data_IF_727213572723
#
_entry.id   IF_727213572723
#
_cell.length_a   1.000
_cell.length_b   1.000
_cell.length_c   1.000
_cell.angle_alpha   90.00
_cell.angle_beta   90.00
_cell.angle_gamma   90.00
#
_symmetry.space_group_name_H-M   'P 1'
#
loop_
_entity.id
_entity.type
_entity.pdbx_description
1 polymer ?
#
# COMPACT_ATOMS: atom_id res chain seq x y z
N UNK A 1 2.64 15.40 6.28
CA UNK A 1 1.75 14.72 5.63
C UNK A 1 3.34 14.58 4.32
N UNK A 2 2.99 13.22 4.21
CA UNK A 2 4.04 12.59 3.22
C UNK A 2 3.53 12.57 1.85
N UNK A 3 4.44 13.24 0.63
CA UNK A 3 3.95 13.51 -0.53
C UNK A 3 3.91 11.92 -1.19
N UNK A 4 2.77 11.71 -0.85
CA UNK A 4 2.39 10.20 -1.23
C UNK A 4 2.52 10.17 -3.15
N UNK A 5 2.57 10.99 -4.31
CA UNK A 5 3.24 10.72 -5.31
C UNK A 5 4.71 10.75 -5.34
N UNK A 6 5.15 11.05 -4.49
CA UNK A 6 6.91 10.76 -4.10
C UNK A 6 6.89 9.25 -3.96
N UNK A 7 6.23 9.28 -2.73
CA UNK A 7 6.36 7.20 -2.27
C UNK A 7 6.07 6.72 -3.38
N UNK A 8 5.12 6.89 -4.12
CA UNK A 8 4.48 5.99 -4.67
C UNK A 8 4.19 6.83 -6.35
N UNK A 9 5.56 6.68 -6.93
CA UNK A 9 5.31 7.69 -8.28
C UNK A 9 4.58 6.73 -9.20
N UNK A 10 4.84 5.50 -8.82
CA UNK A 10 3.48 4.47 -9.32
C UNK A 10 2.31 4.98 -9.79
N UNK A 11 1.72 5.70 -9.12
CA UNK A 11 0.30 6.37 -9.20
C UNK A 11 0.78 6.81 -10.69
N UNK A 12 1.63 7.55 -11.22
CA UNK A 12 1.34 7.96 -12.44
C UNK A 12 1.29 6.99 -13.54
N UNK A 13 1.21 5.63 -13.31
CA UNK A 13 0.98 4.58 -14.09
C UNK A 13 -0.88 4.49 -14.17
N UNK A 14 -1.69 5.08 -13.41
CA UNK A 14 -3.08 5.04 -13.30
C UNK A 14 -4.06 6.54 -14.51
N UNK A 15 -4.06 6.08 -15.39
CA UNK A 15 -5.13 6.93 -16.48
C UNK A 15 -6.03 7.67 -15.91
N UNK A 16 -6.51 7.24 -15.15
CA UNK A 16 -7.97 7.99 -14.63
C UNK A 16 -7.27 8.31 -13.38
N UNK A 17 -7.05 10.29 -13.44
CA UNK A 17 -5.98 11.11 -12.59
C UNK A 17 -7.53 10.78 -11.45
N UNK A 18 -8.70 10.88 -11.72
CA UNK A 18 -9.24 10.77 -10.36
C UNK A 18 -9.43 9.88 -9.60
N UNK A 19 -9.06 8.39 -10.18
CA UNK A 19 -8.95 7.26 -9.45
C UNK A 19 -7.33 7.42 -8.62
N UNK A 20 -6.07 8.10 -9.36
CA UNK A 20 -4.88 8.06 -8.95
C UNK A 20 -5.37 8.42 -7.49
N UNK A 21 -5.97 9.73 -7.10
CA UNK A 21 -6.05 10.36 -6.19
C UNK A 21 -6.85 9.76 -4.93
N UNK A 22 -7.77 9.06 -5.25
CA UNK A 22 -8.35 8.63 -4.41
C UNK A 22 -7.34 7.62 -4.08
N UNK A 23 -6.69 6.71 -4.73
CA UNK A 23 -5.56 5.79 -4.06
C UNK A 23 -4.79 6.67 -2.94
N UNK A 24 -4.22 7.83 -3.83
CA UNK A 24 -3.22 8.62 -2.73
C UNK A 24 -3.95 8.84 -1.19
N UNK A 25 -5.59 9.36 -1.61
CA UNK A 25 -6.25 9.88 -0.51
C UNK A 25 -6.64 8.64 0.72
N UNK A 26 -6.76 7.58 0.28
CA UNK A 26 -6.62 6.31 0.86
C UNK A 26 -5.21 5.92 1.84
N UNK A 27 -4.21 6.10 0.91
CA UNK A 27 -3.10 6.28 1.49
C UNK A 27 -3.04 7.46 3.03
N UNK A 28 -3.40 8.49 2.61
CA UNK A 28 -3.28 9.77 3.40
C UNK A 28 -4.01 9.49 4.83
N UNK A 29 -5.26 8.94 4.65
CA UNK A 29 -6.56 8.60 5.56
C UNK A 29 -5.55 7.19 6.59
N UNK A 30 -5.51 5.99 6.04
CA UNK A 30 -4.93 5.13 6.89
C UNK A 30 -3.92 5.92 7.53
N UNK A 31 -2.41 6.65 7.05
CA UNK A 31 -1.79 7.44 7.74
C UNK A 31 -2.27 8.30 8.97
N UNK A 32 -3.26 8.89 8.76
CA UNK A 32 -3.55 9.59 9.97
C UNK A 32 -4.55 8.75 11.00
N UNK A 33 -5.32 8.09 10.61
CA UNK A 33 -6.21 6.91 11.38
C UNK A 33 -5.12 6.41 12.50
N UNK A 34 -4.01 6.00 11.65
CA UNK A 34 -2.76 5.07 12.44
C UNK A 34 -1.99 5.48 13.51
N UNK A 35 -2.13 7.05 13.68
CA UNK A 35 -1.61 7.82 14.62
C UNK A 35 -0.35 7.99 14.13
N UNK A 36 0.15 8.02 12.15
CA UNK A 36 1.63 8.08 12.13
C UNK A 36 2.07 9.44 11.41
N UNK A 37 2.98 10.22 11.59
CA UNK A 37 3.59 11.34 11.31
C UNK A 37 4.69 11.53 10.39
N UNK A 38 5.05 12.41 9.73
CA UNK A 38 5.84 12.96 9.02
C UNK A 38 6.91 11.90 8.40
N UNK A 39 7.88 11.17 8.77
CA UNK A 39 8.58 10.26 6.97
C UNK A 39 8.22 9.06 8.32
N UNK A 40 7.75 8.82 8.90
CA UNK A 40 7.05 6.97 9.86
C UNK A 40 6.87 6.00 8.82
N UNK A 41 6.64 6.60 6.90
CA UNK A 41 6.26 6.15 6.33
C UNK A 41 7.26 5.17 5.79
N UNK A 42 8.80 5.44 5.78
CA UNK A 42 10.05 5.54 5.39
C UNK A 42 10.38 4.59 6.06
N UNK A 43 10.10 4.38 7.23
CA UNK A 43 10.78 3.29 8.27
C UNK A 43 9.57 1.63 8.49
N UNK A 44 8.45 1.85 8.52
CA UNK A 44 7.07 0.96 8.80
C UNK A 44 7.71 -0.65 7.93
N UNK A 45 8.23 -1.26 8.29
CA UNK A 45 8.76 -2.62 7.92
C UNK A 45 7.26 -2.92 7.10
N UNK A 46 7.53 -4.21 6.00
CA UNK A 46 6.33 -4.68 5.74
C UNK A 46 5.87 -5.89 6.14
N UNK A 47 6.33 -6.43 7.03
CA UNK A 47 5.91 -7.56 8.03
C UNK A 47 6.36 -7.34 9.09
N UNK A 48 5.70 -8.13 10.42
CA UNK A 48 6.55 -7.95 11.88
C UNK A 48 6.74 -9.72 12.07
N UNK A 49 6.52 -10.64 10.94
CA UNK A 49 6.45 -12.23 10.47
C UNK A 49 7.85 -12.89 11.01
N UNK A 50 8.92 -12.25 10.05
CA UNK A 50 10.07 -11.97 10.52
C UNK A 50 11.11 -11.07 11.01
N UNK A 51 11.28 -11.25 12.64
CA UNK A 51 12.12 -10.27 13.23
C UNK A 51 12.59 -8.88 12.26
N UNK A 52 13.58 -8.89 12.43
CA UNK A 52 14.12 -7.69 11.60
C UNK A 52 14.45 -7.86 9.97
N UNK A 53 13.50 -6.97 9.41
CA UNK A 53 13.75 -6.61 7.86
C UNK A 53 14.10 -5.29 7.38
N UNK A 54 14.84 -5.54 6.46
CA UNK A 54 15.10 -3.96 5.61
C UNK A 54 14.29 -3.84 4.21
N UNK A 55 13.26 -4.17 4.28
CA UNK A 55 12.28 -3.59 3.11
C UNK A 55 10.83 -3.47 3.84
N UNK A 56 10.67 -2.10 3.75
CA UNK A 56 9.96 -1.24 3.74
C UNK A 56 9.05 -1.50 3.46
N UNK A 57 7.38 -1.30 4.24
CA UNK A 57 5.67 -1.30 3.67
C UNK A 57 5.87 -0.68 2.47
N UNK A 58 6.71 1.07 1.93
CA UNK A 58 6.69 1.47 1.19
C UNK A 58 7.45 0.45 0.00
N UNK A 59 8.30 0.26 -0.03
CA UNK A 59 9.27 -0.54 -0.91
C UNK A 59 8.61 -1.64 -1.27
N UNK A 60 8.27 -2.68 -0.44
CA UNK A 60 7.62 -3.94 -0.86
C UNK A 60 5.79 -3.33 -1.41
N UNK A 61 4.94 -2.23 -1.25
CA UNK A 61 4.19 -2.22 -1.91
C UNK A 61 4.40 -1.55 -3.46
N UNK A 62 5.68 -1.19 -3.64
CA UNK A 62 5.89 -0.70 -4.66
C UNK A 62 6.79 -1.88 -5.93
N UNK A 63 7.40 -2.88 -5.31
CA UNK A 63 8.01 -4.07 -5.54
C UNK A 63 6.79 -4.86 -6.42
N UNK A 64 5.90 -4.92 -5.32
CA UNK A 64 4.09 -5.93 -5.75
C UNK A 64 3.44 -5.27 -7.29
N UNK A 65 3.40 -3.59 -7.23
CA UNK A 65 2.85 -2.85 -8.12
C UNK A 65 3.55 -3.24 -9.70
N UNK A 66 4.92 -2.93 -9.14
CA UNK A 66 5.99 -3.74 -10.27
C UNK A 66 5.66 -4.99 -11.32
N UNK A 67 5.40 -5.57 -9.97
CA UNK A 67 5.51 -7.52 -10.99
C UNK A 67 4.17 -7.45 -11.19
N UNK A 68 2.95 -6.74 -10.39
CA UNK A 68 2.06 -6.45 -10.97
C UNK A 68 1.51 -6.08 -12.78
N UNK A 69 2.30 -4.88 -12.98
CA UNK A 69 2.35 -4.11 -14.54
C UNK A 69 3.10 -5.24 -15.50
N UNK A 70 4.50 -5.78 -14.88
CA UNK A 70 4.94 -6.65 -16.10
C UNK A 70 4.16 -7.87 -16.23
N UNK A 71 3.36 -8.73 -15.16
CA UNK A 71 2.60 -9.85 -15.59
C UNK A 71 1.64 -9.75 -16.65
N UNK A 72 0.99 -8.24 -16.36
CA UNK A 72 -0.17 -7.72 -17.06
C UNK A 72 0.34 -7.68 -18.64
N UNK A 73 1.30 -6.86 -18.70
CA UNK A 73 2.19 -6.63 -20.03
C UNK A 73 2.34 -7.96 -20.50
N UNK A 74 2.93 -8.82 -20.11
CA UNK A 74 3.18 -10.48 -20.71
C UNK A 74 1.56 -10.81 -21.13
N UNK A 75 0.79 -11.20 -20.03
CA UNK A 75 -0.26 -11.62 -20.68
C UNK A 75 -0.99 -10.92 -21.81
N UNK A 76 -1.41 -9.30 -21.95
CA UNK A 76 -1.19 -8.81 -23.09
C UNK A 76 -0.50 -8.84 -24.26
N UNK A 77 0.68 -9.40 -23.95
CA UNK A 77 1.64 -9.65 -25.39
C UNK A 77 1.36 -10.90 -25.96
N UNK A 78 1.17 -11.83 -24.72
CA UNK A 78 0.80 -13.73 -25.08
C UNK A 78 -0.72 -13.39 -25.59
N UNK A 79 -1.55 -12.25 -25.51
CA UNK A 79 -2.70 -12.42 -26.28
C UNK A 79 -4.11 -13.21 -25.57
N UNK A 80 -3.65 -13.15 -24.69
CA UNK A 80 -4.01 -14.40 -23.64
C UNK A 80 -5.75 -13.65 -22.70
N UNK A 81 -5.23 -12.53 -22.01
CA UNK A 81 -6.36 -11.69 -21.25
C UNK A 81 -5.79 -10.28 -21.55
N UNK A 82 -6.64 -9.39 -21.72
CA UNK A 82 -6.62 -7.56 -21.40
C UNK A 82 -6.87 -7.24 -19.72
N UNK A 83 -5.85 -7.19 -19.45
CA UNK A 83 -6.67 -6.72 -18.03
C UNK A 83 -6.85 -5.10 -18.13
N UNK A 84 -7.54 -4.53 -16.97
CA UNK A 84 -7.79 -3.13 -16.87
C UNK A 84 -6.24 -2.44 -15.84
N UNK A 85 -5.61 -2.12 -16.39
CA UNK A 85 -4.91 -1.16 -16.30
C UNK A 85 -4.72 -0.43 -14.86
N UNK A 86 -5.57 0.28 -14.69
CA UNK A 86 -5.80 0.98 -13.52
C UNK A 86 -6.37 0.52 -12.68
N UNK A 87 -7.48 -0.20 -12.83
CA UNK A 87 -7.82 -1.25 -11.75
C UNK A 87 -6.39 -1.91 -10.81
N UNK A 88 -6.07 -2.70 -11.91
CA UNK A 88 -4.87 -3.41 -11.58
C UNK A 88 -3.34 -2.43 -10.64
N UNK A 89 -3.39 -1.66 -10.68
CA UNK A 89 -2.06 -0.93 -10.18
C UNK A 89 -2.65 -0.31 -8.92
N UNK A 90 -4.05 0.12 -8.82
CA UNK A 90 -5.11 0.95 -7.83
C UNK A 90 -4.98 -0.50 -6.80
N UNK A 91 -5.29 -1.61 -7.14
CA UNK A 91 -5.33 -2.80 -6.24
C UNK A 91 -4.04 -3.07 -5.58
N UNK A 92 -3.00 -2.79 -6.76
CA UNK A 92 -1.80 -3.23 -5.92
C UNK A 92 -0.88 -2.17 -5.40
N UNK A 93 -1.30 -0.88 -5.63
CA UNK A 93 -1.14 0.52 -4.53
C UNK A 93 -1.84 0.10 -2.95
N UNK A 94 -2.97 -0.12 -3.16
CA UNK A 94 -3.68 -0.55 -1.95
C UNK A 94 -3.38 -2.07 -1.25
N UNK A 95 -3.24 -3.01 -1.69
CA UNK A 95 -3.43 -3.92 -0.94
C UNK A 95 -2.59 -4.24 0.44
N UNK A 96 -2.14 -3.67 1.14
CA UNK A 96 -1.53 -3.42 2.50
C UNK A 96 -1.52 -2.46 2.82
N UNK A 97 -2.48 -1.53 2.19
CA UNK A 97 -2.69 -0.17 3.69
C UNK A 97 -3.03 -0.28 4.78
N UNK A 98 -3.84 -1.73 4.56
CA UNK A 98 -4.47 -1.58 6.25
C UNK A 98 -3.11 -1.79 6.89
N UNK A 99 -1.86 -2.38 6.65
CA UNK A 99 -0.74 -2.63 7.65
C UNK A 99 -0.90 -1.03 8.71
N UNK A 100 -0.89 0.00 7.54
CA UNK A 100 -0.85 1.56 8.38
C UNK A 100 -2.48 1.08 9.80
N UNK A 101 -2.72 0.13 9.57
CA UNK A 101 -3.88 -0.09 10.99
C UNK A 101 -3.63 -1.18 11.95
N UNK A 102 -2.80 -1.63 10.96
CA UNK A 102 -2.51 -3.21 11.71
C UNK A 102 -1.39 -2.99 12.53
N UNK A 103 -0.48 -2.31 12.38
CA UNK A 103 0.92 -2.00 13.04
C UNK A 103 1.10 -0.09 14.14
N UNK A 104 1.83 -0.09 15.12
CA UNK A 104 2.16 1.03 15.99
C UNK A 104 3.73 0.62 16.17
N UNK A 105 4.11 2.46 16.51
CA UNK A 105 5.60 2.39 16.40
C UNK A 105 5.65 2.06 18.27
N UNK A 106 6.33 1.10 18.35
CA UNK A 106 6.79 0.75 19.73
C UNK A 106 8.20 1.72 20.32
N UNK A 107 8.53 1.17 21.52
CA UNK A 107 9.68 2.29 22.35
C UNK A 107 10.64 1.96 21.42
N UNK A 108 10.90 0.60 21.16
CA UNK A 108 11.52 -0.01 19.73
C UNK A 108 11.31 -0.57 18.80
N UNK A 109 11.11 -0.09 18.17
CA UNK A 109 10.75 -0.66 16.36
C UNK A 109 8.99 -0.48 16.48
N UNK A 110 8.26 -1.74 16.04
CA UNK A 110 7.60 -1.31 15.68
C UNK A 110 6.47 -2.99 16.35
N UNK A 111 5.21 -2.78 16.29
CA UNK A 111 4.35 -3.95 17.18
C UNK A 111 3.01 -3.72 16.49
N UNK A 112 2.40 -5.14 16.72
CA UNK A 112 1.19 -5.08 15.91
C UNK A 112 -0.13 -4.37 16.84
N UNK A 113 -0.73 -2.97 16.37
CA UNK A 113 -1.83 -2.27 17.54
C UNK A 113 -2.40 -3.08 17.56
N UNK A 114 -3.70 -2.35 18.85
CA UNK A 114 -5.08 -2.85 19.12
C UNK A 114 -6.02 -3.66 17.87
N UNK A 115 -5.95 -2.36 16.72
CA UNK A 115 -6.87 -2.49 15.78
C UNK A 115 -6.12 -3.78 14.67
N UNK A 116 -4.91 -3.95 15.02
CA UNK A 116 -4.45 -5.04 13.98
C UNK A 116 -4.28 -6.50 15.05
N UNK A 117 -4.68 -6.14 15.74
CA UNK A 117 -5.16 -7.80 16.94
C UNK A 117 -6.10 -8.08 16.59
N UNK A 118 -7.45 -7.09 16.07
CA UNK A 118 -8.43 -7.25 16.11
C UNK A 118 -8.95 -7.50 14.51
N UNK A 119 -8.49 -6.82 13.31
CA UNK A 119 -8.45 -6.96 12.27
C UNK A 119 -7.30 -7.03 11.65
N UNK A 120 -7.33 -7.79 10.54
CA UNK A 120 -5.81 -7.91 9.79
C UNK A 120 -5.74 -6.56 8.77
N UNK A 121 -4.84 -6.59 7.82
CA UNK A 121 -4.81 -5.47 7.18
C UNK A 121 -5.48 -5.30 5.88
N UNK A 122 -6.14 -6.69 5.60
CA UNK A 122 -7.04 -6.95 4.60
C UNK A 122 -7.74 -6.74 4.41
N UNK A 123 -8.88 -6.60 5.50
CA UNK A 123 -10.47 -6.30 6.08
C UNK A 123 -10.00 -4.48 6.09
N UNK A 124 -9.03 -4.63 6.93
CA UNK A 124 -8.88 -2.88 7.43
C UNK A 124 -8.53 -2.11 6.34
N UNK A 125 -8.11 -2.70 4.98
CA UNK A 125 -7.66 -1.64 3.83
C UNK A 125 -9.14 -1.83 2.88
N UNK A 126 -9.89 -2.94 2.87
CA UNK A 126 -10.65 -3.10 2.47
C UNK A 126 -12.33 -2.36 3.08
N UNK A 127 -12.03 -1.91 4.25
CA UNK A 127 -12.74 -0.79 4.81
C UNK A 127 -12.30 0.59 4.63
N UNK A 128 -11.25 0.55 4.26
CA UNK A 128 -10.68 2.15 4.21
C UNK A 128 -11.22 2.34 2.14
N UNK A 129 -11.01 1.33 1.67
CA UNK A 129 -11.09 1.70 0.52
C UNK A 129 -12.42 1.85 -0.05
N UNK A 130 -13.59 1.27 0.75
CA UNK A 130 -15.10 1.40 0.45
C UNK A 130 -15.13 2.69 0.57
N UNK A 131 -15.13 3.49 1.66
CA UNK A 131 -15.10 5.32 2.04
C UNK A 131 -15.43 5.72 0.95
#
# INVERSE_FOLDING_TARGET
>A
MPDWKAIYPELDWIADRSLADKVAAVWEEAYRLGGWSGNDIEEIPFTLLVGETSVTLAEHTRLVTGICRAVARTMKEGGSIALDNDILIAGALLHDVGKLLEYRRAATGFQVSRSGKLLRHPLSGMGLAAK
#
